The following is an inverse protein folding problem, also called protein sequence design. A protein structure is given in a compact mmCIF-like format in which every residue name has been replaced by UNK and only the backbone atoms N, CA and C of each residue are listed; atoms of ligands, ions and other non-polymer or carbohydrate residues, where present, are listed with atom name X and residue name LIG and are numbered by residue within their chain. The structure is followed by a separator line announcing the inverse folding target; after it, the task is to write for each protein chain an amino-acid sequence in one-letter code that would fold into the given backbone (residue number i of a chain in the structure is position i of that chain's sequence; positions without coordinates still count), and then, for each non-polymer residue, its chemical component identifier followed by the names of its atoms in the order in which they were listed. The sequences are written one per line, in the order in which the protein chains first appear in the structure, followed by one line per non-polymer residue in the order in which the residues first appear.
data_IF_630824344230
#
_entry.id   IF_630824344230
#
_cell.length_a   1.000
_cell.length_b   1.000
_cell.length_c   1.000
_cell.angle_alpha   90.00
_cell.angle_beta   90.00
_cell.angle_gamma   90.00
#
_symmetry.space_group_name_H-M   'P 1'
#
loop_
_entity.id
_entity.type
_entity.pdbx_description
1 polymer ?
#
# COMPACT_ATOMS: atom_id res chain seq x y z
N UNK A 1 2.99 -2.77 20.37
CA UNK A 1 2.73 -3.28 19.20
C UNK A 1 1.56 -3.85 19.07
N UNK A 2 0.25 -3.05 18.46
CA UNK A 2 -1.02 -3.56 18.18
C UNK A 2 -1.40 -3.53 16.87
N UNK A 3 -0.63 -3.48 15.48
CA UNK A 3 -1.14 -4.00 14.32
C UNK A 3 0.16 -3.54 13.23
N UNK A 4 0.00 -4.64 12.81
CA UNK A 4 1.49 -5.20 11.73
C UNK A 4 1.24 -4.15 10.85
N UNK A 5 2.48 -3.53 10.25
CA UNK A 5 2.79 -2.60 9.12
C UNK A 5 3.37 -3.76 7.84
N UNK A 6 1.88 -2.90 6.69
CA UNK A 6 2.12 -4.14 5.60
C UNK A 6 3.30 -2.81 4.72
N UNK A 7 3.36 -3.53 4.18
CA UNK A 7 3.92 -3.04 2.57
C UNK A 7 3.72 -3.80 1.57
N UNK A 8 2.85 -2.80 0.40
CA UNK A 8 2.66 -4.34 -0.78
C UNK A 8 3.57 -3.65 -2.22
N UNK A 9 3.62 -5.13 -2.69
CA UNK A 9 4.92 -4.10 -4.04
C UNK A 9 3.78 -4.36 -5.18
N UNK A 10 3.12 -4.51 -6.62
CA UNK A 10 2.92 -4.67 -7.46
C UNK A 10 0.83 -4.11 -6.72
N UNK A 11 0.80 -3.11 -7.83
CA UNK A 11 -0.64 -2.40 -7.90
C UNK A 11 -0.94 -3.06 -9.20
N UNK A 12 -0.92 -4.19 -9.50
CA UNK A 12 -1.89 -4.92 -10.44
C UNK A 12 -3.70 -4.96 -9.86
N UNK A 13 -3.98 -5.32 -10.62
CA UNK A 13 -5.99 -5.56 -10.03
C UNK A 13 -5.59 -6.52 -8.89
N UNK A 14 -5.12 -7.58 -8.49
CA UNK A 14 -5.35 -8.20 -6.89
C UNK A 14 -4.49 -6.97 -6.00
N UNK A 15 -3.30 -6.37 -6.06
CA UNK A 15 -2.82 -5.25 -5.41
C UNK A 15 -3.51 -4.02 -4.98
N UNK A 16 -3.94 -4.07 -5.76
CA UNK A 16 -5.59 -2.70 -5.76
C UNK A 16 -5.94 -3.11 -4.59
N UNK A 17 -6.65 -3.86 -4.69
CA UNK A 17 -7.68 -4.74 -4.07
C UNK A 17 -7.31 -4.80 -2.24
N UNK A 18 -6.07 -5.31 -2.40
CA UNK A 18 -5.81 -5.44 -0.89
C UNK A 18 -5.57 -4.52 -0.26
N UNK A 19 -4.92 -3.43 -1.56
CA UNK A 19 -4.64 -2.04 -0.47
C UNK A 19 -6.01 -1.49 -0.24
N UNK A 20 -6.93 -1.61 -1.12
CA UNK A 20 -8.28 -1.36 -0.48
C UNK A 20 -8.56 -1.83 0.82
N UNK A 21 -8.74 -3.04 0.98
CA UNK A 21 -9.01 -4.10 2.07
C UNK A 21 -8.29 -3.39 3.68
N UNK A 22 -7.05 -2.77 3.52
CA UNK A 22 -6.12 -2.69 4.53
C UNK A 22 -6.70 -1.26 4.84
N UNK A 23 -6.79 -0.36 3.97
CA UNK A 23 -7.03 1.24 3.95
C UNK A 23 -8.47 1.30 4.53
N UNK A 24 -9.96 0.58 4.11
CA UNK A 24 -10.66 0.37 4.56
C UNK A 24 -10.80 -0.06 5.57
N UNK A 25 -9.84 -0.79 6.89
CA UNK A 25 -9.86 -1.56 7.71
C UNK A 25 -10.79 -2.80 8.09
N UNK A 26 -10.99 -3.64 6.47
CA UNK A 26 -11.45 -4.47 6.78
C UNK A 26 -10.66 -5.91 7.40
N UNK A 27 -9.42 -5.31 7.56
CA UNK A 27 -8.50 -6.32 8.17
C UNK A 27 -7.95 -6.01 8.93
N UNK A 28 -8.21 -6.71 10.55
CA UNK A 28 -7.61 -6.30 11.87
C UNK A 28 -6.69 -6.51 12.07
N UNK A 29 -5.98 -5.47 12.74
CA UNK A 29 -4.35 -5.66 13.33
C UNK A 29 -3.62 -5.14 12.21
N UNK A 30 -3.87 -4.77 11.18
CA UNK A 30 -2.72 -4.01 10.08
C UNK A 30 -2.54 -3.32 9.60
N UNK A 31 -2.23 -2.19 9.05
CA UNK A 31 -1.79 -1.18 8.43
C UNK A 31 -1.43 -0.99 7.29
N UNK A 32 -1.29 -1.10 6.43
CA UNK A 32 -0.76 -0.47 4.88
C UNK A 32 -0.04 0.95 5.42
N UNK A 33 1.31 0.67 5.26
CA UNK A 33 2.20 1.86 5.39
C UNK A 33 3.56 2.04 4.29
N UNK A 34 2.68 1.37 3.31
CA UNK A 34 4.28 1.54 1.69
C UNK A 34 3.50 0.74 1.03
N UNK A 35 3.60 1.40 -0.28
CA UNK A 35 3.41 0.75 -1.70
C UNK A 35 4.33 0.73 -2.62
N UNK A 36 4.33 0.24 -3.48
CA UNK A 36 5.50 -0.05 -4.69
C UNK A 36 5.05 -0.36 -5.89
N UNK A 37 5.22 0.22 -6.92
CA UNK A 37 4.76 -0.83 -8.11
C UNK A 37 5.90 0.44 -8.95
N UNK A 38 6.57 -0.50 -10.15
CA UNK A 38 7.14 0.21 -11.32
C UNK A 38 6.33 1.32 -12.49
N UNK A 39 5.38 1.06 -12.45
CA UNK A 39 4.52 1.64 -12.78
C UNK A 39 3.65 2.97 -12.19
N UNK A 40 4.46 4.22 -13.01
CA UNK A 40 4.46 5.41 -11.52
C UNK A 40 2.42 5.90 -11.70
N UNK A 41 1.78 5.43 -12.46
CA UNK A 41 0.53 5.94 -12.57
C UNK A 41 -0.30 5.64 -11.70
N UNK A 42 0.15 3.82 -10.88
CA UNK A 42 -0.43 3.30 -9.90
C UNK A 42 -0.69 3.50 -8.92
N UNK A 43 0.88 4.85 -8.26
CA UNK A 43 1.56 5.06 -6.81
C UNK A 43 0.35 6.39 -6.76
N UNK A 44 -0.24 7.20 -7.66
CA UNK A 44 -0.90 8.37 -7.93
C UNK A 44 -2.08 8.36 -6.51
N UNK A 45 -3.19 7.03 -7.20
CA UNK A 45 -3.92 7.55 -5.96
C UNK A 45 -3.56 6.87 -3.95
N UNK A 46 -2.26 6.78 -3.81
CA UNK A 46 -1.15 6.24 -2.61
C UNK A 46 -0.86 7.77 -1.92
N UNK A 47 -0.22 8.80 -3.09
CA UNK A 47 0.53 9.78 -2.64
C UNK A 47 0.08 10.75 -1.72
N UNK A 48 -0.98 11.23 -2.06
CA UNK A 48 -1.98 12.00 -1.15
C UNK A 48 -2.52 11.41 0.54
N UNK A 49 -1.95 10.26 0.59
CA UNK A 49 -2.73 9.59 2.15
C UNK A 49 -1.48 9.78 3.13
N UNK A 50 -2.19 10.36 4.15
CA UNK A 50 -1.23 10.76 5.18
C UNK A 50 -0.89 9.22 5.72
N UNK A 51 0.42 9.30 5.82
CA UNK A 51 1.45 8.26 6.97
C UNK A 51 1.36 6.96 5.78
N UNK A 52 1.50 7.08 4.45
CA UNK A 52 1.25 5.70 3.22
C UNK A 52 2.40 6.86 2.57
N UNK A 53 3.64 5.99 2.48
CA UNK A 53 4.85 5.93 1.40
C UNK A 53 4.49 5.17 0.03
N UNK A 54 5.07 5.74 -0.92
CA UNK A 54 4.95 5.53 -1.98
C UNK A 54 6.59 5.24 -2.64
N UNK A 55 6.98 3.55 -3.42
CA UNK A 55 7.74 3.79 -3.89
C UNK A 55 8.23 3.24 -5.07
N UNK A 56 9.03 3.30 -6.45
CA UNK A 56 9.14 3.22 -7.71
C UNK A 56 9.92 1.71 -7.77
N UNK A 57 10.72 1.33 -7.12
CA UNK A 57 11.24 -0.04 -6.99
C UNK A 57 10.79 -0.99 -5.43
N UNK A 58 11.50 -2.21 -5.14
CA UNK A 58 11.19 -2.79 -4.28
C UNK A 58 12.69 -2.45 -3.10
N UNK A 59 13.64 -2.08 -3.72
CA UNK A 59 14.71 -2.49 -3.44
C UNK A 59 15.05 -0.52 -2.24
N UNK A 60 15.62 -1.08 -1.64
CA UNK A 60 16.08 -0.22 -0.95
C UNK A 60 17.76 0.72 -1.37
#
# INVERSE_FOLDING_TARGET
MNHVRLGIVGLGNIGKFHCGYLLDKKISRCQLTAVSDAFAPSLEPFKSKPGLKTFASAEA
#
